data_IF_449602505753
#
_entry.id   IF_449602505753
#
_cell.length_a   1.000
_cell.length_b   1.000
_cell.length_c   1.000
_cell.angle_alpha   90.00
_cell.angle_beta   90.00
_cell.angle_gamma   90.00
#
_symmetry.space_group_name_H-M   'P 1'
#
loop_
_entity.id
_entity.type
_entity.pdbx_description
1 polymer ?
#
# COMPACT_ATOMS: atom_id res chain seq x y z
N UNK A 1 -11.76 -1.85 8.99
CA UNK A 1 -11.96 -1.91 7.58
C UNK A 1 -11.36 -3.65 6.79
N UNK A 2 -12.05 -3.56 5.61
CA UNK A 2 -11.77 -5.08 4.77
C UNK A 2 -10.24 -4.85 4.01
N UNK A 3 -9.62 -5.58 4.28
CA UNK A 3 -8.63 -5.91 3.70
C UNK A 3 -8.25 -6.67 2.56
N UNK A 4 -9.14 -7.60 2.43
CA UNK A 4 -9.43 -8.75 1.27
C UNK A 4 -10.67 -9.67 1.43
N UNK A 5 -11.34 -9.56 0.24
CA UNK A 5 -12.58 -10.30 -0.06
C UNK A 5 -12.77 -11.13 -1.40
N UNK A 6 -13.58 -11.80 -1.69
CA UNK A 6 -13.57 -12.67 -2.74
C UNK A 6 -13.63 -11.93 -4.36
N UNK A 7 -13.38 -10.60 -4.00
CA UNK A 7 -13.75 -9.86 -5.31
C UNK A 7 -12.06 -8.92 -5.21
N UNK A 8 -11.03 -9.24 -4.20
CA UNK A 8 -9.82 -8.86 -4.58
C UNK A 8 -9.76 -8.44 -3.28
N UNK A 9 -8.59 -6.99 -3.02
CA UNK A 9 -7.72 -6.77 -1.84
C UNK A 9 -8.15 -5.52 -2.12
N UNK A 10 -7.70 -4.62 -1.04
CA UNK A 10 -8.01 -3.14 -0.25
C UNK A 10 -6.20 -2.89 0.37
N UNK A 11 -5.24 -3.56 0.17
CA UNK A 11 -4.48 -2.88 0.84
C UNK A 11 -3.60 -1.63 -0.51
N UNK A 12 -3.34 -1.91 -1.76
CA UNK A 12 -2.96 -0.93 -2.82
C UNK A 12 -2.65 -1.49 -4.27
N UNK A 13 -2.17 -0.95 -4.91
CA UNK A 13 -2.23 -1.07 -6.30
C UNK A 13 -0.95 -0.63 -6.94
N UNK A 14 -0.13 -1.54 -8.02
CA UNK A 14 0.78 -1.04 -8.17
C UNK A 14 0.94 0.81 -8.68
N UNK A 15 0.23 0.94 -9.42
CA UNK A 15 -0.16 2.76 -9.26
C UNK A 15 0.13 3.26 -7.73
N UNK A 16 -0.85 3.02 -6.96
CA UNK A 16 -0.46 3.86 -5.31
C UNK A 16 0.77 3.40 -4.73
N UNK A 17 1.47 1.93 -4.99
CA UNK A 17 2.78 1.47 -4.59
C UNK A 17 3.60 0.94 -4.94
N UNK A 18 4.26 1.31 -6.36
CA UNK A 18 4.74 1.22 -7.70
C UNK A 18 6.36 -0.03 -7.34
N UNK A 19 6.51 0.95 -5.69
CA UNK A 19 7.94 0.35 -5.33
C UNK A 19 7.72 -1.05 -4.54
N UNK A 20 6.93 -1.16 -4.69
CA UNK A 20 6.34 -2.52 -3.87
C UNK A 20 6.14 -3.93 -4.73
N UNK A 21 6.74 -4.22 -5.17
CA UNK A 21 6.63 -5.64 -6.10
C UNK A 21 5.52 -6.27 -6.35
N UNK A 22 4.51 -6.50 -4.54
CA UNK A 22 4.05 -7.13 -4.17
C UNK A 22 1.95 -6.69 -4.34
N UNK A 23 2.40 -4.79 -4.78
CA UNK A 23 1.61 -4.79 -4.87
C UNK A 23 0.44 -5.14 -5.87
N UNK A 24 0.97 -5.91 -6.58
CA UNK A 24 -0.21 -6.54 -7.78
C UNK A 24 -1.05 -7.39 -7.52
N UNK A 25 -1.09 -8.09 -5.80
CA UNK A 25 -2.08 -9.32 -5.51
C UNK A 25 -3.69 -8.98 -5.71
N UNK A 26 -4.19 -9.48 -6.42
CA UNK A 26 -5.41 -9.74 -6.49
C UNK A 26 -6.45 -8.21 -6.36
N UNK A 27 -5.98 -7.77 -7.02
CA UNK A 27 -6.26 -6.09 -7.85
C UNK A 27 -7.46 -5.96 -8.73
N UNK A 28 -8.41 -5.70 -7.95
CA UNK A 28 -10.05 -5.55 -8.61
C UNK A 28 -9.72 -4.19 -9.13
N UNK A 29 -10.29 -4.41 -10.64
CA UNK A 29 -10.38 -2.65 -11.79
C UNK A 29 -11.70 -3.47 -12.39
N UNK A 30 -12.52 -4.29 -12.00
CA UNK A 30 -14.01 -4.33 -12.61
C UNK A 30 -15.02 -3.31 -12.13
N UNK A 31 -15.99 -2.77 -12.53
CA UNK A 31 -17.61 -2.19 -12.24
C UNK A 31 -18.07 -3.63 -12.23
N UNK A 32 -18.72 -3.15 -10.74
CA UNK A 32 -19.87 -4.78 -10.34
C UNK A 32 -20.93 -3.97 -11.33
N UNK A 33 -22.04 -4.88 -10.93
CA UNK A 33 -23.76 -4.59 -11.65
C UNK A 33 -23.69 -4.24 -12.64
N UNK A 34 -23.31 -4.59 -13.89
CA UNK A 34 -22.89 -4.06 -15.11
C UNK A 34 -23.00 -2.90 -15.71
N UNK A 35 -22.20 -1.65 -14.15
CA UNK A 35 -22.14 -0.45 -14.47
C UNK A 35 -20.97 -0.53 -15.35
N UNK A 36 -21.49 0.89 -16.40
CA UNK A 36 -20.27 0.55 -17.35
C UNK A 36 -20.06 2.53 -17.51
N UNK A 37 -18.35 2.45 -17.42
CA UNK A 37 -17.94 3.84 -17.08
C UNK A 37 -16.30 3.71 -17.24
N UNK A 38 -15.43 4.58 -17.00
CA UNK A 38 -13.83 4.63 -17.29
C UNK A 38 -13.82 3.85 -16.32
N UNK A 39 -12.05 3.05 -15.70
CA UNK A 39 -11.75 2.30 -15.21
C UNK A 39 -11.87 2.94 -13.62
N UNK A 40 -12.78 2.29 -12.53
CA UNK A 40 -12.52 2.37 -11.21
C UNK A 40 -11.56 3.48 -10.72
N UNK A 41 -11.51 4.22 -10.24
CA UNK A 41 -10.30 5.28 -9.61
C UNK A 41 -9.49 4.72 -8.21
N UNK A 42 -8.32 4.85 -8.78
CA UNK A 42 -7.29 4.36 -7.74
C UNK A 42 -7.33 5.33 -6.20
N UNK A 43 -6.89 6.12 -6.56
CA UNK A 43 -6.80 7.23 -5.46
C UNK A 43 -8.28 7.09 -4.53
N UNK A 44 -7.93 7.12 -3.43
CA UNK A 44 -8.99 7.30 -2.25
C UNK A 44 -9.67 5.47 -2.32
N UNK A 45 -9.15 4.85 -2.76
CA UNK A 45 -9.91 3.60 -2.87
C UNK A 45 -9.00 2.43 -2.21
N UNK A 46 -8.00 2.82 -1.97
CA UNK A 46 -6.92 1.71 -0.86
C UNK A 46 -6.42 2.20 0.49
N UNK A 47 -6.50 1.51 0.98
CA UNK A 47 -6.46 1.10 2.80
C UNK A 47 -4.86 1.65 3.60
N UNK A 48 -3.92 1.58 2.56
CA UNK A 48 -2.68 1.85 2.35
C UNK A 48 -2.64 3.58 2.21
N UNK A 49 -3.15 3.85 1.07
CA UNK A 49 -3.25 5.26 1.01
C UNK A 49 -4.07 6.04 2.41
N UNK A 50 -5.33 5.40 2.35
CA UNK A 50 -5.76 6.30 3.73
C UNK A 50 -4.88 6.45 4.98
N UNK A 51 -4.09 5.37 5.13
CA UNK A 51 -2.97 5.21 6.20
C UNK A 51 -2.22 6.34 5.97
N UNK A 52 -1.79 6.93 4.37
CA UNK A 52 -0.60 7.46 4.37
C UNK A 52 -1.14 9.25 4.24
N UNK A 53 -2.63 8.80 3.67
CA UNK A 53 -3.19 10.42 3.87
C UNK A 53 -3.76 11.22 5.59
N UNK A 54 -3.58 9.69 6.41
CA UNK A 54 -3.76 9.87 7.98
C UNK A 54 -3.22 10.64 9.01
N UNK A 55 -1.87 10.05 8.15
CA UNK A 55 -0.52 10.34 9.11
C UNK A 55 0.03 12.53 8.26
N UNK A 56 -0.62 12.24 7.43
CA UNK A 56 -0.02 13.57 6.46
C UNK A 56 -1.45 14.57 7.05
N UNK A 57 -2.29 14.45 6.96
CA UNK A 57 -3.76 15.11 7.88
C UNK A 57 -2.94 15.42 9.29
N UNK A 58 -2.74 14.44 9.82
CA UNK A 58 -1.75 14.36 11.30
C UNK A 58 -0.71 15.60 11.51
N UNK A 59 -0.28 15.55 10.35
CA UNK A 59 1.07 16.54 10.31
C UNK A 59 0.50 17.98 10.09
N UNK A 60 -0.15 18.23 8.95
CA UNK A 60 -0.74 19.12 8.69
C UNK A 60 -1.82 19.80 9.29
N UNK A 61 -2.58 19.28 10.41
CA UNK A 61 -3.83 19.77 10.64
C UNK A 61 -4.25 19.25 12.25
N UNK A 62 -3.60 18.53 12.86
CA UNK A 62 -3.70 17.84 14.33
C UNK A 62 -4.69 16.81 14.45
N UNK A 63 -5.51 16.34 13.45
CA UNK A 63 -5.63 14.91 13.65
C UNK A 63 -5.88 13.86 12.41
N UNK A 64 -6.32 12.67 12.66
CA UNK A 64 -5.64 11.32 11.97
C UNK A 64 -7.18 10.55 12.14
N UNK A 65 -8.27 10.61 11.21
CA UNK A 65 -9.46 10.14 10.60
C UNK A 65 -9.08 8.79 10.09
N UNK A 66 -8.00 8.31 10.02
CA UNK A 66 -7.33 6.87 9.18
C UNK A 66 -6.54 6.10 9.95
N UNK A 67 -7.30 5.72 11.20
CA UNK A 67 -6.70 4.88 12.52
C UNK A 67 -7.75 3.60 12.05
N UNK A 68 -8.17 3.20 11.32
CA UNK A 68 -9.11 1.54 11.38
C UNK A 68 -8.09 0.34 11.57
N UNK A 69 -8.29 -0.53 12.19
CA UNK A 69 -7.85 -1.74 12.04
C UNK A 69 -8.18 -2.68 10.36
N UNK A 70 -7.75 -4.02 10.52
CA UNK A 70 -7.82 -4.89 9.37
C UNK A 70 -8.68 -5.95 9.47
N UNK A 71 -9.41 -6.34 8.56
CA UNK A 71 -10.03 -7.39 8.78
C UNK A 71 -10.19 -7.92 7.66
N UNK A 72 -10.96 -9.54 7.58
CA UNK A 72 -11.08 -10.25 6.16
C UNK A 72 -12.39 -10.21 5.70
N UNK A 73 -13.05 -10.58 5.06
CA UNK A 73 -14.21 -11.04 4.31
C UNK A 73 -14.47 -11.60 3.26
N UNK A 74 -15.57 -12.44 3.29
CA UNK A 74 -16.06 -13.47 2.38
C UNK A 74 -17.01 -13.11 1.10
N UNK A 75 -17.71 -12.23 1.83
CA UNK A 75 -19.47 -11.66 0.97
C UNK A 75 -19.16 -12.94 -0.28
N UNK A 76 -19.58 -14.03 0.09
CA UNK A 76 -20.01 -14.87 -0.50
C UNK A 76 -21.60 -15.46 -0.51
N UNK A 77 -22.37 -15.54 -1.66
CA UNK A 77 -23.66 -15.71 -1.65
C UNK A 77 -24.17 -17.04 -1.57
N UNK A 78 -23.02 -18.04 -1.05
CA UNK A 78 -23.39 -19.29 -0.97
C UNK A 78 -23.78 -19.77 0.94
N UNK A 79 -24.05 -20.84 1.02
CA UNK A 79 -24.08 -20.88 2.62
C UNK A 79 -22.73 -21.38 3.45
N UNK A 80 -21.66 -21.75 2.05
CA UNK A 80 -20.20 -22.00 2.96
C UNK A 80 -19.51 -21.24 2.31
N UNK A 81 -18.18 -20.36 3.33
CA UNK A 81 -17.30 -19.71 2.47
C UNK A 81 -15.96 -20.44 2.39
N UNK A 82 -15.57 -20.39 0.67
CA UNK A 82 -14.23 -20.62 0.47
C UNK A 82 -13.51 -19.88 0.48
N UNK A 83 -12.37 -20.60 1.52
CA UNK A 83 -11.05 -19.47 1.72
C UNK A 83 -9.88 -20.52 1.31
N UNK A 84 -9.79 -21.07 0.56
CA UNK A 84 -8.57 -21.83 0.28
C UNK A 84 -8.14 -22.18 -1.41
N UNK A 85 -7.68 -21.93 -1.71
CA UNK A 85 -7.84 -22.07 -3.41
C UNK A 85 -7.71 -23.95 -3.49
N UNK A 86 -7.07 -24.26 -2.48
CA UNK A 86 -7.58 -25.96 -2.55
C UNK A 86 -8.99 -26.04 -2.11
N UNK A 87 -10.20 -26.79 -2.72
CA UNK A 87 -11.22 -27.11 -2.57
C UNK A 87 -12.08 -25.44 -3.21
N UNK A 88 -11.66 -24.95 -3.72
CA UNK A 88 -12.92 -23.57 -3.92
C UNK A 88 -13.76 -23.98 -4.93
N UNK A 89 -14.77 -23.65 -4.62
CA UNK A 89 -16.35 -24.13 -5.24
C UNK A 89 -17.22 -23.26 -5.22
N UNK A 90 -16.63 -21.67 -5.87
CA UNK A 90 -17.53 -20.40 -6.44
C UNK A 90 -18.32 -20.32 -5.55
N UNK A 91 -19.14 -19.44 -5.47
CA UNK A 91 -19.26 -18.04 -4.46
C UNK A 91 -20.87 -17.09 -4.81
N UNK A 92 -21.15 -17.86 -5.82
CA UNK A 92 -22.40 -17.34 -6.24
C UNK A 92 -23.26 -18.57 -6.72
N UNK A 93 -23.04 -19.56 -6.14
CA UNK A 93 -24.54 -20.59 -6.23
C UNK A 93 -24.47 -21.46 -7.76
N UNK A 94 -25.56 -21.25 -8.02
CA UNK A 94 -25.79 -21.98 -9.46
C UNK A 94 -24.83 -21.43 -10.72
N UNK A 95 -24.36 -20.00 -10.23
CA UNK A 95 -23.83 -19.43 -11.29
C UNK A 95 -21.99 -20.02 -11.56
N UNK A 96 -21.63 -20.59 -10.79
CA UNK A 96 -20.49 -20.98 -10.78
C UNK A 96 -20.26 -22.21 -9.62
N UNK A 97 -21.45 -23.32 -9.29
CA UNK A 97 -21.31 -24.46 -8.90
C UNK A 97 -20.52 -25.07 -9.65
N UNK A 98 -20.04 -25.30 -10.82
CA UNK A 98 -19.39 -26.57 -11.36
C UNK A 98 -18.11 -26.05 -12.02
N UNK A 99 -17.35 -26.69 -12.01
CA UNK A 99 -15.74 -26.39 -12.56
C UNK A 99 -15.70 -26.07 -13.46
N UNK A 100 -16.56 -26.15 -15.02
CA UNK A 100 -16.58 -25.63 -16.09
C UNK A 100 -17.00 -24.63 -16.01
N UNK A 101 -18.24 -23.98 -15.21
CA UNK A 101 -19.00 -22.65 -15.12
C UNK A 101 -18.25 -21.55 -14.82
N UNK A 102 -17.07 -22.21 -13.41
CA UNK A 102 -16.11 -21.31 -12.75
C UNK A 102 -14.61 -21.22 -14.40
N UNK A 103 -14.17 -22.10 -14.64
CA UNK A 103 -13.58 -21.86 -15.79
C UNK A 103 -13.49 -21.28 -16.49
N UNK A 104 -15.20 -21.68 -17.50
CA UNK A 104 -15.31 -20.77 -18.70
C UNK A 104 -15.41 -19.46 -18.45
N UNK A 105 -15.55 -18.91 -16.84
CA UNK A 105 -15.55 -17.59 -17.19
C UNK A 105 -17.44 -16.88 -16.85
N UNK A 106 -18.35 -18.10 -16.12
CA UNK A 106 -19.46 -17.85 -15.89
C UNK A 106 -20.01 -16.24 -15.03
N UNK A 107 -20.43 -15.13 -15.67
CA UNK A 107 -20.69 -13.75 -14.97
C UNK A 107 -22.32 -13.79 -14.71
N UNK A 108 -21.89 -12.56 -13.28
CA UNK A 108 -22.77 -12.31 -12.27
C UNK A 108 -22.74 -11.16 -11.83
N UNK A 109 -23.71 -10.60 -12.43
CA UNK A 109 -23.74 -8.86 -12.34
C UNK A 109 -22.52 -8.37 -13.08
N UNK A 110 -22.11 -8.95 -13.98
CA UNK A 110 -20.73 -8.14 -14.81
C UNK A 110 -19.68 -8.33 -14.04
N UNK A 111 -19.65 -9.53 -13.31
CA UNK A 111 -17.81 -10.06 -12.09
C UNK A 111 -18.17 -11.38 -12.91
N UNK A 112 -16.82 -11.65 -13.69
CA UNK A 112 -16.10 -13.00 -14.07
C UNK A 112 -15.65 -14.19 -13.27
N UNK A 113 -16.88 -15.16 -12.90
CA UNK A 113 -16.21 -16.17 -12.11
C UNK A 113 -14.69 -16.40 -11.79
N UNK A 114 -13.90 -16.65 -13.34
CA UNK A 114 -12.75 -16.77 -13.01
C UNK A 114 -11.78 -16.04 -12.27
N UNK A 115 -12.53 -14.58 -12.26
CA UNK A 115 -11.60 -13.31 -11.66
C UNK A 115 -11.89 -13.84 -10.22
N UNK A 116 -12.98 -14.42 -9.26
CA UNK A 116 -13.02 -14.44 -8.28
C UNK A 116 -12.20 -15.39 -7.37
N UNK A 117 -11.65 -14.85 -6.32
CA UNK A 117 -10.81 -15.61 -4.94
C UNK A 117 -11.95 -15.73 -4.41
N UNK A 118 -10.83 -16.97 -3.35
CA UNK A 118 -11.00 -17.68 -1.84
C UNK A 118 -11.66 -16.55 -0.98
N UNK A 119 -12.29 -16.68 -0.32
CA UNK A 119 -12.61 -15.58 0.98
C UNK A 119 -10.93 -15.18 1.47
N UNK A 120 -11.43 -13.73 1.93
CA UNK A 120 -10.23 -13.51 3.48
C UNK A 120 -10.72 -13.96 4.73
N UNK A 121 -9.85 -14.02 5.49
CA UNK A 121 -10.04 -14.36 6.91
C UNK A 121 -9.87 -13.07 7.65
N UNK A 122 -10.95 -12.64 8.97
CA UNK A 122 -10.35 -12.18 10.04
C UNK A 122 -9.97 -12.79 11.02
N UNK A 123 -9.03 -12.16 11.73
CA UNK A 123 -7.72 -13.23 12.77
C UNK A 123 -7.81 -11.74 13.76
N UNK A 124 -8.72 -12.18 15.46
CA UNK A 124 -8.84 -11.84 16.63
C UNK A 124 -8.03 -12.31 17.59
N UNK A 125 -6.96 -11.58 18.27
CA UNK A 125 -6.19 -11.93 19.60
C UNK A 125 -7.09 -10.92 20.71
N UNK A 126 -7.97 -12.31 21.09
CA UNK A 126 -8.94 -11.86 22.53
C UNK A 126 -8.26 -12.70 23.66
N UNK A 127 -8.10 -12.36 24.50
CA UNK A 127 -7.40 -12.89 26.01
C UNK A 127 -8.39 -14.59 26.48
N UNK A 128 -9.87 -14.22 25.62
CA UNK A 128 -10.76 -15.82 25.49
C UNK A 128 -11.43 -15.62 24.38
N UNK A 129 -12.13 -16.91 24.20
CA UNK A 129 -13.08 -16.86 23.40
C UNK A 129 -14.47 -16.79 23.91
N UNK A 130 -14.77 -14.91 24.77
CA UNK A 130 -16.20 -14.91 24.85
C UNK A 130 -16.39 -13.89 24.03
N UNK A 131 -17.78 -13.66 23.83
CA UNK A 131 -18.40 -12.58 23.41
C UNK A 131 -17.33 -11.04 24.10
N UNK A 132 -17.83 -10.89 24.79
CA UNK A 132 -17.20 -9.30 25.23
C UNK A 132 -15.77 -9.17 24.66
N UNK A 133 -14.12 -10.46 25.56
CA UNK A 133 -13.18 -10.46 24.66
C UNK A 133 -12.49 -10.13 23.54
N UNK A 134 -14.11 -11.04 22.45
CA UNK A 134 -13.98 -10.96 21.14
C UNK A 134 -14.33 -9.37 20.54
N UNK A 135 -14.85 -8.71 21.01
CA UNK A 135 -15.57 -7.29 20.78
C UNK A 135 -14.78 -6.37 21.54
N UNK A 136 -13.83 -6.48 22.73
CA UNK A 136 -13.08 -5.65 22.85
C UNK A 136 -11.79 -5.98 22.11
N UNK A 137 -11.52 -6.77 21.66
CA UNK A 137 -10.41 -7.07 20.78
C UNK A 137 -10.40 -6.44 19.81
N UNK A 138 -11.60 -6.55 19.11
CA UNK A 138 -11.94 -5.80 17.67
C UNK A 138 -11.42 -3.81 17.89
N UNK A 139 -12.69 -3.44 19.33
CA UNK A 139 -12.12 -2.21 19.43
C UNK A 139 -10.90 -1.57 19.66
N UNK A 140 -9.83 -2.46 20.44
CA UNK A 140 -8.26 -1.78 20.28
C UNK A 140 -7.73 -2.41 19.03
N UNK A 141 -8.23 -3.03 17.99
CA UNK A 141 -8.41 -3.02 16.88
C UNK A 141 -6.86 -3.90 17.16
N UNK A 142 -7.15 -5.09 17.90
CA UNK A 142 -5.89 -6.26 17.87
C UNK A 142 -6.12 -7.19 16.67
N UNK A 143 -6.78 -7.06 15.67
CA UNK A 143 -6.88 -7.76 14.10
C UNK A 143 -6.13 -7.79 13.52
N UNK A 144 -6.09 -8.92 12.67
CA UNK A 144 -5.29 -8.97 11.27
C UNK A 144 -6.44 -9.40 10.09
N UNK A 145 -6.08 -9.92 9.09
CA UNK A 145 -6.43 -10.02 7.92
C UNK A 145 -5.70 -11.24 7.41
N UNK A 146 -6.08 -12.17 6.84
CA UNK A 146 -5.41 -13.17 5.89
C UNK A 146 -5.99 -13.13 4.68
N UNK A 147 -5.42 -13.76 3.47
CA UNK A 147 -5.63 -13.61 1.96
C UNK A 147 -6.57 -14.79 2.20
N UNK A 148 -7.25 -15.69 3.13
CA UNK A 148 -7.67 -17.01 3.71
C UNK A 148 -7.08 -17.97 3.71
N UNK A 149 -5.72 -17.88 4.32
CA UNK A 149 -4.65 -18.81 4.30
C UNK A 149 -4.47 -18.76 6.33
N UNK A 150 -4.55 -19.54 7.15
CA UNK A 150 -4.77 -19.45 8.55
C UNK A 150 -3.42 -18.75 9.04
N UNK A 151 -2.48 -18.19 8.28
CA UNK A 151 -1.32 -17.64 9.00
C UNK A 151 -1.54 -17.05 10.29
N UNK A 152 -0.60 -17.74 11.63
CA UNK A 152 -1.01 -16.93 12.73
C UNK A 152 -0.15 -15.87 12.95
N UNK A 153 -0.45 -14.32 13.44
CA UNK A 153 0.69 -13.57 13.00
C UNK A 153 0.65 -12.67 14.35
N UNK A 154 1.67 -12.38 15.06
CA UNK A 154 2.00 -11.40 16.11
C UNK A 154 2.73 -10.34 15.82
N UNK A 155 2.73 -9.02 16.02
CA UNK A 155 3.06 -7.84 15.99
C UNK A 155 3.26 -7.21 16.85
N UNK A 156 4.51 -6.52 17.74
CA UNK A 156 4.32 -5.42 19.05
C UNK A 156 5.18 -4.53 18.45
N UNK A 157 5.17 -3.47 18.53
CA UNK A 157 5.97 -2.46 18.89
C UNK A 157 6.57 -1.50 20.67
N UNK A 158 8.01 -1.02 20.30
CA UNK A 158 8.29 -0.31 21.62
C UNK A 158 9.41 0.08 21.53
N UNK A 159 9.99 0.58 22.07
CA UNK A 159 11.47 1.24 22.66
C UNK A 159 12.69 0.50 23.23
N UNK A 160 12.34 -0.41 23.63
CA UNK A 160 13.11 -1.46 24.21
C UNK A 160 12.79 -3.28 23.49
N UNK A 161 12.61 -3.19 22.80
CA UNK A 161 12.28 -4.66 22.10
C UNK A 161 13.27 -5.41 21.76
N UNK A 162 14.11 -6.29 22.31
CA UNK A 162 15.61 -6.68 21.74
C UNK A 162 15.21 -8.32 21.46
N UNK A 163 16.25 -8.90 20.29
CA UNK A 163 16.28 -10.01 19.83
C UNK A 163 16.21 -10.87 21.44
N UNK A 164 17.26 -10.95 22.10
CA UNK A 164 16.88 -11.57 23.36
C UNK A 164 15.19 -12.22 23.71
N UNK A 165 14.39 -11.30 23.76
CA UNK A 165 13.23 -11.43 24.05
C UNK A 165 12.27 -13.09 23.69
N UNK A 166 13.02 -13.13 22.18
CA UNK A 166 12.14 -13.70 21.40
C UNK A 166 12.76 -15.11 21.96
N UNK A 167 13.48 -15.59 22.96
CA UNK A 167 14.51 -16.70 23.55
C UNK A 167 13.75 -16.94 24.68
N UNK A 168 13.09 -16.20 25.30
CA UNK A 168 11.90 -16.44 26.57
C UNK A 168 11.05 -17.25 25.76
N UNK A 169 10.76 -18.51 26.96
CA UNK A 169 9.22 -19.24 26.67
C UNK A 169 7.95 -18.42 26.78
N UNK A 170 7.84 -17.35 27.62
CA UNK A 170 6.81 -16.65 27.67
C UNK A 170 6.77 -15.08 26.69
N UNK A 171 7.93 -15.25 25.96
CA UNK A 171 8.03 -13.67 24.75
C UNK A 171 6.90 -13.00 24.86
N UNK A 172 5.49 -13.65 24.28
CA UNK A 172 4.15 -12.98 24.13
C UNK A 172 3.82 -11.96 25.53
N UNK A 173 3.87 -12.66 26.67
CA UNK A 173 4.01 -11.83 27.90
C UNK A 173 4.96 -10.92 27.76
N UNK A 174 5.87 -11.01 27.59
CA UNK A 174 6.91 -9.71 28.08
C UNK A 174 6.91 -8.81 26.69
N UNK A 175 6.23 -9.30 26.03
CA UNK A 175 6.00 -8.11 24.62
C UNK A 175 5.17 -7.40 24.70
N UNK A 176 3.87 -7.99 25.50
CA UNK A 176 3.06 -6.75 26.03
C UNK A 176 2.57 -6.34 27.41
N UNK A 177 3.82 -6.87 28.01
CA UNK A 177 4.12 -5.85 29.04
C UNK A 177 4.98 -5.06 28.58
N UNK A 178 5.94 -4.68 27.47
CA UNK A 178 7.33 -3.71 27.59
C UNK A 178 6.83 -3.07 26.40
N UNK A 179 5.55 -3.47 25.46
CA UNK A 179 5.32 -2.69 24.21
C UNK A 179 3.97 -2.72 24.02
N UNK A 180 3.32 -2.41 23.09
CA UNK A 180 2.14 -2.35 21.98
C UNK A 180 1.94 -3.08 21.12
N UNK A 181 0.76 -3.83 21.03
CA UNK A 181 0.12 -5.13 19.53
C UNK A 181 0.11 -4.11 18.93
N UNK A 182 0.04 -5.16 17.18
CA UNK A 182 -1.21 -4.35 16.31
C UNK A 182 -2.62 -3.44 17.08
N UNK A 183 -2.81 -2.39 16.11
CA UNK A 183 -3.69 -1.53 16.26
C UNK A 183 -3.65 -0.25 17.14
N UNK A 184 -2.58 -0.36 17.96
CA UNK A 184 -1.91 0.61 18.99
C UNK A 184 -1.42 1.58 18.76
N UNK A 185 -1.48 2.82 19.13
CA UNK A 185 -0.67 3.40 19.55
C UNK A 185 0.66 3.83 20.13
N UNK A 186 2.18 3.53 19.67
CA UNK A 186 3.20 3.76 20.20
C UNK A 186 3.16 4.75 21.14
N UNK A 187 3.73 4.32 22.71
CA UNK A 187 4.09 5.37 23.60
C UNK A 187 4.70 6.14 23.35
N UNK A 188 4.99 7.27 24.24
CA UNK A 188 5.64 8.47 24.09
C UNK A 188 7.27 8.25 23.78
N UNK A 189 7.80 9.08 22.89
CA UNK A 189 8.79 8.36 22.38
C UNK A 189 10.05 8.69 23.47
N UNK A 190 10.81 7.64 23.35
CA UNK A 190 11.82 7.33 24.19
C UNK A 190 13.70 7.64 23.35
N UNK A 191 13.18 8.73 22.49
CA UNK A 191 14.33 9.16 22.19
C UNK A 191 15.02 7.80 21.36
N UNK A 192 14.93 7.28 21.20
CA UNK A 192 15.76 6.04 20.34
C UNK A 192 14.36 5.44 18.90
N UNK A 193 15.15 4.83 18.13
CA UNK A 193 14.19 4.11 16.91
C UNK A 193 13.09 2.96 17.57
N UNK A 194 11.99 2.97 17.60
CA UNK A 194 11.05 1.85 17.77
C UNK A 194 11.70 0.60 17.51
N UNK A 195 11.36 -0.88 17.98
CA UNK A 195 11.84 -1.91 17.77
C UNK A 195 10.26 -2.88 17.72
N UNK A 196 10.70 -3.66 16.89
CA UNK A 196 9.33 -4.48 16.42
C UNK A 196 9.43 -5.74 16.42
N UNK A 197 8.96 -6.26 16.91
CA UNK A 197 8.51 -8.22 17.05
C UNK A 197 7.61 -8.25 16.31
N UNK A 198 8.21 -9.19 15.34
CA UNK A 198 7.00 -10.32 13.94
C UNK A 198 6.88 -11.65 14.61
N UNK A 199 5.83 -12.50 14.12
CA UNK A 199 5.91 -13.66 14.48
C UNK A 199 5.15 -14.06 14.02
N UNK A 200 5.40 -15.18 12.67
CA UNK A 200 4.37 -15.57 12.17
C UNK A 200 4.90 -17.14 11.84
N UNK A 201 3.47 -18.10 11.52
CA UNK A 201 3.97 -19.18 11.62
C UNK A 201 2.82 -19.70 9.82
N UNK A 202 3.48 -20.47 9.47
CA UNK A 202 2.48 -20.73 8.16
C UNK A 202 1.14 -21.67 8.58
N UNK A 203 0.58 -21.55 7.24
CA UNK A 203 -1.34 -22.26 7.61
C UNK A 203 -0.57 -23.87 7.47
N UNK A 204 -0.88 -24.84 8.52
CA UNK A 204 -0.60 -25.94 8.28
C UNK A 204 -0.98 -26.72 7.34
N UNK A 205 -2.54 -26.53 6.77
CA UNK A 205 -2.71 -26.78 5.55
C UNK A 205 -2.46 -26.12 4.09
N UNK A 206 -1.33 -25.42 4.14
CA UNK A 206 -0.88 -24.38 3.50
C UNK A 206 0.23 -24.27 2.95
N UNK A 207 0.95 -23.24 1.75
CA UNK A 207 2.65 -23.19 2.27
C UNK A 207 3.28 -22.85 2.76
N UNK A 208 4.33 -23.14 2.90
CA UNK A 208 5.40 -22.13 3.48
C UNK A 208 5.37 -20.98 3.53
N UNK A 209 6.12 -20.26 4.35
CA UNK A 209 6.12 -18.75 4.44
C UNK A 209 7.61 -18.61 3.75
N UNK A 210 7.72 -17.33 2.61
CA UNK A 210 8.22 -16.96 2.06
C UNK A 210 9.24 -16.03 2.58
N UNK A 211 8.62 -14.76 2.93
CA UNK A 211 8.90 -13.19 3.62
C UNK A 211 7.86 -12.67 4.57
N UNK A 212 8.22 -12.27 5.61
CA UNK A 212 8.35 -10.91 6.36
C UNK A 212 8.19 -9.34 6.08
N UNK A 213 7.51 -8.69 5.62
CA UNK A 213 7.90 -7.05 5.53
C UNK A 213 7.34 -6.39 6.26
N UNK A 214 7.86 -5.50 6.70
CA UNK A 214 7.26 -4.20 7.66
C UNK A 214 6.89 -2.73 6.72
N UNK A 215 5.79 -2.56 6.09
CA UNK A 215 5.32 -1.66 5.80
C UNK A 215 5.51 -0.02 6.46
N UNK A 216 6.13 0.68 5.87
CA UNK A 216 6.17 2.01 6.91
C UNK A 216 5.70 2.71 5.84
N UNK A 217 4.40 3.74 6.30
CA UNK A 217 4.79 4.83 5.85
C UNK A 217 4.72 6.36 6.82
N UNK A 218 4.87 7.11 6.25
CA UNK A 218 5.51 8.57 7.03
C UNK A 218 4.87 9.85 6.43
N UNK A 219 4.58 11.11 7.05
CA UNK A 219 4.31 12.49 6.14
C UNK A 219 5.56 13.37 6.68
N UNK A 220 5.97 14.06 5.35
CA UNK A 220 6.99 15.45 5.65
C UNK A 220 5.63 16.40 4.53
N UNK A 221 5.94 17.67 5.16
CA UNK A 221 4.88 18.86 4.60
C UNK A 221 3.80 18.40 3.96
N UNK A 222 3.16 17.47 4.35
CA UNK A 222 1.84 16.97 3.87
C UNK A 222 2.14 16.13 2.30
N UNK A 223 3.00 15.71 2.04
CA UNK A 223 3.53 14.31 1.22
C UNK A 223 3.55 13.34 1.89
N UNK A 224 3.42 12.13 1.17
CA UNK A 224 3.33 11.27 2.13
C UNK A 224 4.31 10.26 1.39
N UNK A 225 4.96 9.04 2.16
CA UNK A 225 6.06 8.12 1.84
C UNK A 225 5.84 6.96 2.40
N UNK A 226 6.61 6.26 1.35
CA UNK A 226 6.35 4.87 2.40
C UNK A 226 7.98 3.92 1.81
N UNK A 227 8.05 2.75 2.26
CA UNK A 227 8.92 2.03 2.71
C UNK A 227 8.68 0.83 3.07
N UNK A 228 8.75 -0.13 1.95
CA UNK A 228 8.68 -1.93 2.55
C UNK A 228 10.16 -2.35 2.89
N UNK A 229 10.27 -3.02 4.12
CA UNK A 229 11.40 -3.71 4.61
C UNK A 229 11.44 -5.06 4.37
N UNK A 230 12.00 -6.03 4.07
CA UNK A 230 11.40 -7.63 4.18
C UNK A 230 12.81 -7.56 5.64
N UNK A 231 12.73 -7.94 6.95
CA UNK A 231 12.81 -8.18 7.87
C UNK A 231 13.13 -10.04 8.46
N UNK A 232 12.51 -10.90 7.81
CA UNK A 232 12.52 -12.02 8.13
C UNK A 232 12.23 -12.73 6.69
N UNK A 233 12.95 -13.85 6.19
CA UNK A 233 12.75 -14.49 5.05
C UNK A 233 13.36 -15.78 5.21
N UNK A 234 13.24 -16.89 3.95
CA UNK A 234 13.12 -17.86 4.24
C UNK A 234 14.67 -18.33 2.97
N UNK A 235 15.62 -19.09 3.42
CA UNK A 235 16.29 -19.45 2.71
C UNK A 235 17.86 -18.72 2.51
N UNK A 236 18.78 -18.72 2.17
CA UNK A 236 20.47 -17.95 2.16
C UNK A 236 19.83 -16.87 0.79
N UNK A 237 19.05 -16.27 0.78
CA UNK A 237 18.91 -14.89 0.06
C UNK A 237 19.94 -14.02 0.60
N UNK A 238 20.28 -13.00 0.15
CA UNK A 238 20.95 -12.07 0.11
C UNK A 238 20.21 -10.44 -0.51
N UNK A 239 19.63 -9.77 0.56
CA UNK A 239 18.99 -8.49 0.46
C UNK A 239 19.98 -7.66 -1.18
N UNK A 240 19.91 -7.23 -2.23
CA UNK A 240 20.59 -6.05 -2.77
C UNK A 240 21.16 -5.35 -1.91
N UNK A 241 22.17 -4.62 -2.06
CA UNK A 241 23.30 -3.72 -0.85
C UNK A 241 22.74 -2.58 -1.28
N UNK A 242 21.90 -2.12 -2.75
CA UNK A 242 21.58 -0.82 -3.09
C UNK A 242 20.14 -0.28 -2.40
N UNK A 243 19.16 -1.63 -2.43
CA UNK A 243 17.82 -1.00 -2.41
C UNK A 243 17.43 -2.05 -1.17
N UNK A 244 18.08 -2.76 -0.57
CA UNK A 244 17.21 -3.91 1.15
C UNK A 244 16.52 -5.13 0.42
N UNK A 245 15.92 -5.14 -1.06
CA UNK A 245 15.05 -5.88 -1.67
C UNK A 245 15.50 -7.12 -1.65
N UNK A 246 15.10 -8.49 -1.08
CA UNK A 246 15.13 -9.57 -1.27
C UNK A 246 15.44 -10.31 -2.34
N UNK A 247 15.97 -10.89 -2.88
CA UNK A 247 14.78 -11.63 -4.30
C UNK A 247 14.18 -12.37 -4.31
N UNK A 248 12.89 -12.90 -5.13
CA UNK A 248 11.75 -13.28 -5.57
C UNK A 248 12.51 -14.92 -4.51
N UNK A 249 11.63 -15.52 -4.18
CA UNK A 249 11.83 -16.96 -3.46
C UNK A 249 11.47 -17.61 -4.57
N UNK A 250 12.02 -18.93 -5.24
CA UNK A 250 11.51 -19.99 -6.25
C UNK A 250 10.18 -20.58 -6.33
N UNK A 251 9.81 -21.11 -7.40
CA UNK A 251 8.46 -21.65 -7.06
C UNK A 251 8.44 -23.12 -7.50
N UNK A 252 7.83 -23.86 -6.33
CA UNK A 252 7.57 -25.55 -6.60
C UNK A 252 6.36 -25.87 -7.10
N UNK A 253 5.73 -25.06 -7.91
CA UNK A 253 4.43 -24.86 -8.45
C UNK A 253 4.91 -26.08 -9.47
N UNK A 254 3.64 -27.16 -9.87
CA UNK A 254 3.97 -28.08 -10.97
C UNK A 254 2.21 -27.42 -11.44
N UNK A 255 2.22 -26.73 -12.80
CA UNK A 255 1.44 -26.61 -13.51
C UNK A 255 0.43 -27.52 -14.09
N UNK A 256 1.12 -28.25 -14.56
CA UNK A 256 0.90 -29.89 -15.34
C UNK A 256 -0.11 -30.42 -14.61
N UNK A 257 0.21 -30.40 -13.12
CA UNK A 257 -0.50 -31.69 -12.13
C UNK A 257 -1.28 -30.24 -10.94
N UNK A 258 -0.95 -28.76 -11.63
CA UNK A 258 -1.68 -28.19 -10.48
C UNK A 258 -1.43 -28.34 -8.94
N UNK A 259 -0.23 -28.51 -8.88
CA UNK A 259 0.39 -28.91 -7.73
C UNK A 259 1.15 -27.84 -7.03
N UNK A 260 2.19 -28.68 -5.75
CA UNK A 260 3.34 -27.43 -5.43
C UNK A 260 3.71 -28.92 -4.33
N UNK A 261 5.06 -28.11 -3.63
CA UNK A 261 5.55 -28.61 -2.84
C UNK A 261 6.02 -27.81 -1.54
N UNK A 262 6.36 -28.20 -0.41
CA UNK A 262 7.15 -27.45 0.68
C UNK A 262 8.30 -27.83 0.70
N UNK A 263 9.33 -28.37 -0.16
CA UNK A 263 10.42 -28.19 -0.11
C UNK A 263 11.50 -26.78 -0.16
N UNK A 264 10.94 -25.67 -0.11
CA UNK A 264 11.61 -24.35 0.34
C UNK A 264 10.39 -23.63 0.95
N UNK A 265 11.17 -22.49 1.47
CA UNK A 265 10.06 -21.48 2.41
C UNK A 265 10.66 -21.91 3.99
N UNK A 266 10.07 -21.71 4.86
CA UNK A 266 10.16 -21.50 6.20
C UNK A 266 8.76 -21.76 7.17
N UNK A 267 8.85 -22.54 8.12
CA UNK A 267 7.34 -22.78 8.69
C UNK A 267 7.22 -21.87 9.93
N UNK A 268 8.21 -21.33 9.68
CA UNK A 268 8.28 -20.12 11.51
C UNK A 268 8.85 -19.14 10.59
N UNK A 269 8.84 -17.95 10.83
CA UNK A 269 9.44 -16.79 10.13
C UNK A 269 9.66 -15.75 12.11
N UNK A 270 10.33 -14.92 12.75
CA UNK A 270 9.88 -14.78 14.26
C UNK A 270 11.54 -13.78 13.99
N UNK A 271 11.04 -12.62 14.33
CA UNK A 271 12.45 -11.61 13.81
C UNK A 271 12.06 -10.21 15.20
N UNK A 272 13.30 -9.56 15.43
CA UNK A 272 12.54 -8.44 16.22
C UNK A 272 13.68 -7.12 15.22
N UNK A 273 13.08 -6.21 14.56
CA UNK A 273 13.31 -5.23 13.87
C UNK A 273 13.43 -4.00 14.22
N UNK A 274 14.58 -3.06 13.98
CA UNK A 274 14.55 -1.80 14.59
C UNK A 274 14.46 -0.76 13.02
N UNK A 275 13.39 0.14 13.25
CA UNK A 275 13.25 1.41 12.68
C UNK A 275 14.71 1.92 11.65
N UNK A 276 15.67 1.68 10.75
CA UNK A 276 17.31 2.34 10.64
C UNK A 276 17.05 3.48 10.22
N UNK A 277 15.47 4.29 9.74
CA UNK A 277 15.38 5.13 9.01
C UNK A 277 14.52 6.18 9.70
N UNK A 278 14.43 5.75 11.60
CA UNK A 278 13.31 6.18 11.99
C UNK A 278 13.60 8.29 12.23
N UNK A 279 12.34 9.23 12.27
CA UNK A 279 12.84 10.29 12.10
C UNK A 279 11.68 10.45 13.40
N UNK A 280 12.46 10.74 14.63
CA UNK A 280 11.34 11.15 15.61
C UNK A 280 10.53 12.51 15.91
N UNK A 281 10.66 12.78 14.84
CA UNK A 281 9.83 14.38 14.05
C UNK A 281 8.49 13.91 13.07
N UNK A 282 8.71 13.45 12.76
CA UNK A 282 7.66 12.58 11.49
C UNK A 282 6.71 11.85 12.10
N UNK A 283 5.37 12.48 11.67
CA UNK A 283 4.50 10.95 11.70
C UNK A 283 4.47 9.63 10.97
N UNK A 284 4.63 8.39 11.99
CA UNK A 284 4.61 7.30 10.63
C UNK A 284 3.89 6.00 11.55
N UNK A 285 3.38 5.31 10.70
CA UNK A 285 2.50 4.02 10.79
C UNK A 285 3.69 2.90 10.25
N UNK A 286 3.44 1.33 11.03
CA UNK A 286 3.93 0.70 10.46
C UNK A 286 2.68 -0.61 10.27
N UNK A 287 2.87 -1.36 9.31
CA UNK A 287 2.22 -2.81 9.72
C UNK A 287 2.83 -4.10 8.96
N UNK A 288 3.03 -5.00 9.27
CA UNK A 288 3.28 -6.31 8.95
C UNK A 288 2.35 -6.86 7.47
N UNK A 289 3.00 -7.27 6.39
CA UNK A 289 2.72 -8.36 5.52
C UNK A 289 3.72 -9.67 5.45
N UNK A 290 2.51 -10.92 5.77
CA UNK A 290 3.54 -12.30 5.79
C UNK A 290 3.40 -12.52 4.17
N UNK A 291 4.06 -13.43 4.00
CA UNK A 291 3.72 -14.05 2.31
C UNK A 291 4.60 -15.45 2.46
N UNK A 292 3.70 -16.10 2.07
CA UNK A 292 3.58 -17.86 1.79
C UNK A 292 4.38 -17.55 0.23
N UNK A 293 5.02 -19.14 0.02
CA UNK A 293 5.70 -19.29 -1.04
C UNK A 293 5.04 -19.60 -2.36
N UNK A 294 5.03 -19.14 -3.36
CA UNK A 294 4.00 -19.42 -4.52
C UNK A 294 3.08 -20.90 -4.64
N UNK A 295 2.03 -21.00 -5.01
CA UNK A 295 0.76 -22.06 -4.39
C UNK A 295 0.38 -21.95 -6.07
N UNK A 296 -0.20 -23.18 -6.83
CA UNK A 296 -1.25 -22.92 -7.73
C UNK A 296 -2.38 -22.36 -7.78
N UNK A 297 -3.29 -21.26 -8.39
CA UNK A 297 -4.12 -20.56 -7.85
C UNK A 297 -5.23 -21.93 -8.12
N UNK A 298 -6.52 -21.69 -7.35
CA UNK A 298 -7.45 -22.96 -7.82
C UNK A 298 -7.87 -22.85 -9.18
N UNK A 299 -7.99 -22.13 -10.08
CA UNK A 299 -8.18 -21.93 -11.65
C UNK A 299 -7.47 -22.68 -12.49
N UNK A 300 -5.96 -22.88 -11.75
CA UNK A 300 -5.21 -23.57 -12.10
C UNK A 300 -5.16 -25.01 -11.98
N UNK A 301 -5.77 -25.39 -10.75
CA UNK A 301 -6.22 -26.89 -10.23
C UNK A 301 -7.13 -27.42 -10.73
N UNK A 302 -8.02 -26.36 -11.18
CA UNK A 302 -9.46 -26.88 -11.34
C UNK A 302 -9.29 -26.96 -13.17
N UNK A 303 -8.89 -25.96 -14.04
CA UNK A 303 -8.24 -26.20 -15.69
C UNK A 303 -7.59 -27.90 -15.90
N UNK A 304 -6.56 -27.97 -14.80
CA UNK A 304 -5.72 -29.72 -15.05
C UNK A 304 -6.95 -30.70 -14.66
N UNK A 305 -7.88 -30.41 -13.96
CA UNK A 305 -8.97 -31.40 -13.48
C UNK A 305 -9.92 -31.90 -15.01
N UNK A 306 -10.13 -31.01 -15.49
CA UNK A 306 -10.69 -30.46 -16.97
C UNK A 306 -9.96 -31.27 -18.13
N UNK A 307 -8.38 -31.16 -17.88
CA UNK A 307 -7.70 -31.65 -18.76
C UNK A 307 -7.55 -30.59 -19.79
N UNK A 308 -7.63 -29.53 -19.36
CA UNK A 308 -7.14 -27.97 -20.05
C UNK A 308 -5.78 -27.17 -19.43
N UNK A 309 -5.47 -26.61 -20.46
CA UNK A 309 -3.95 -25.38 -19.65
C UNK A 309 -4.58 -24.30 -18.78
N UNK A 310 -3.69 -24.01 -17.91
CA UNK A 310 -4.09 -23.34 -16.83
C UNK A 310 -4.76 -21.84 -17.63
N UNK A 311 -5.59 -20.98 -16.83
CA UNK A 311 -5.67 -19.77 -17.57
C UNK A 311 -4.89 -18.79 -17.16
N UNK A 312 -4.26 -17.90 -18.41
CA UNK A 312 -3.13 -17.18 -17.79
C UNK A 312 -3.26 -15.98 -18.85
N UNK A 313 -2.71 -14.86 -18.15
CA UNK A 313 -2.79 -13.83 -18.71
C UNK A 313 -2.47 -12.26 -18.66
N UNK A 314 -2.24 -11.43 -19.12
CA UNK A 314 -2.59 -9.69 -19.04
C UNK A 314 -3.47 -9.45 -17.65
N UNK A 315 -2.67 -9.13 -16.60
CA UNK A 315 -3.54 -9.24 -15.42
C UNK A 315 -3.79 -10.20 -14.80
N UNK A 316 -3.78 -11.69 -15.48
CA UNK A 316 -4.21 -12.97 -14.13
C UNK A 316 -3.07 -13.90 -14.57
N UNK A 317 -2.70 -14.43 -13.43
CA UNK A 317 -1.59 -15.65 -13.28
C UNK A 317 -1.97 -16.91 -12.82
N UNK A 318 -1.55 -17.54 -13.05
CA UNK A 318 -1.79 -18.99 -12.91
C UNK A 318 -1.31 -19.50 -11.52
N UNK A 319 -0.30 -18.78 -10.96
CA UNK A 319 0.23 -19.05 -9.51
C UNK A 319 0.07 -17.56 -8.79
N UNK A 320 -0.12 -18.02 -7.90
CA UNK A 320 -0.46 -17.33 -6.29
C UNK A 320 0.21 -17.18 -5.35
N UNK A 321 0.23 -15.87 -4.29
CA UNK A 321 1.23 -15.87 -3.15
C UNK A 321 0.07 -15.34 -2.06
N UNK A 322 0.02 -16.10 -1.26
CA UNK A 322 -0.75 -16.06 -0.04
C UNK A 322 -0.50 -15.03 0.77
N UNK A 323 -1.04 -14.30 2.01
CA UNK A 323 -0.45 -13.74 2.62
C UNK A 323 -1.53 -13.01 3.92
N UNK A 324 -1.41 -12.40 4.68
CA UNK A 324 -1.68 -12.12 6.29
C UNK A 324 -1.27 -10.67 5.41
N UNK A 325 -1.79 -9.47 6.50
CA UNK A 325 -1.56 -8.22 6.76
C UNK A 325 -2.20 -7.73 8.37
N UNK A 326 -1.35 -7.13 9.28
CA UNK A 326 -1.55 -7.34 10.29
C UNK A 326 -2.61 -5.70 10.62
N UNK A 327 -2.98 -5.03 11.60
CA UNK A 327 -3.38 -3.73 11.51
C UNK A 327 -2.18 -2.66 11.91
N UNK A 328 -1.92 -1.40 12.04
CA UNK A 328 -0.74 -0.94 12.26
C UNK A 328 -1.04 -0.35 13.05
N UNK A 329 0.49 -0.12 13.90
CA UNK A 329 1.14 0.34 14.90
C UNK A 329 1.32 1.96 14.51
N UNK A 330 1.00 2.62 15.42
CA UNK A 330 1.23 4.62 15.12
C UNK A 330 2.36 4.81 15.42
N UNK A 331 2.90 5.74 15.29
CA UNK A 331 3.91 7.00 15.98
C UNK A 331 3.03 8.74 15.53
N UNK A 332 2.88 9.10 17.37
CA UNK A 332 2.35 10.41 16.94
C UNK A 332 3.99 10.80 17.47
N UNK A 333 4.62 11.95 16.59
CA UNK A 333 5.74 12.96 17.81
C UNK A 333 5.23 13.32 18.75
N UNK A 334 6.17 13.68 20.05
CA UNK A 334 5.36 14.71 20.89
C UNK A 334 5.23 16.01 20.26
N UNK A 335 5.06 17.22 20.91
CA UNK A 335 4.75 18.68 20.67
C UNK A 335 6.41 19.19 20.24
N UNK A 336 7.31 18.52 21.49
CA UNK A 336 9.03 19.16 20.99
C UNK A 336 9.46 18.15 20.00
N UNK A 337 9.72 16.82 19.69
CA UNK A 337 10.09 16.47 18.86
C UNK A 337 9.40 16.57 17.82
N UNK A 338 8.36 16.95 17.56
CA UNK A 338 7.52 18.01 15.99
C UNK A 338 9.00 19.28 15.61
N UNK A 339 9.48 19.39 16.80
CA UNK A 339 10.31 21.29 16.13
C UNK A 339 11.37 20.76 16.08
N UNK A 340 12.26 19.04 15.79
CA UNK A 340 13.30 19.09 15.11
C UNK A 340 12.97 18.30 13.90
N UNK A 341 11.96 18.08 13.37
CA UNK A 341 11.45 18.24 12.04
C UNK A 341 11.37 19.95 11.44
N UNK A 342 12.25 20.14 10.13
CA UNK A 342 12.04 21.56 9.52
C UNK A 342 10.53 21.99 8.63
N UNK A 343 9.99 22.83 9.22
CA UNK A 343 9.03 23.20 8.96
C UNK A 343 8.72 23.35 7.41
N UNK A 344 8.13 22.64 6.95
CA UNK A 344 7.37 23.19 5.35
C UNK A 344 6.80 24.74 4.88
N UNK A 345 7.07 25.06 4.05
CA UNK A 345 6.39 26.55 3.63
C UNK A 345 4.98 26.19 3.50
N UNK A 346 3.81 27.35 3.66
CA UNK A 346 2.91 27.25 3.88
C UNK A 346 2.00 27.68 2.86
N UNK A 347 0.55 27.42 2.11
CA UNK A 347 0.11 28.72 1.67
C UNK A 347 0.12 29.70 2.34
N UNK A 348 -0.56 29.89 3.43
CA UNK A 348 -0.44 30.63 4.62
C UNK A 348 0.44 31.72 4.71
N UNK A 349 1.73 31.29 5.13
CA UNK A 349 2.85 31.78 4.75
C UNK A 349 3.22 33.04 3.80
N UNK A 350 2.71 32.15 2.31
CA UNK A 350 3.32 32.59 1.17
C UNK A 350 2.33 33.91 1.27
N UNK A 351 0.81 33.73 1.82
CA UNK A 351 0.20 34.75 1.46
C UNK A 351 0.83 36.27 2.81
N UNK A 352 1.16 35.74 3.81
CA UNK A 352 2.24 36.91 4.80
C UNK A 352 2.98 36.95 3.86
N UNK A 353 3.77 36.40 3.70
CA UNK A 353 4.86 36.96 2.67
C UNK A 353 4.77 38.03 1.49
N UNK A 354 3.47 37.96 1.06
CA UNK A 354 2.85 39.15 0.22
C UNK A 354 2.98 38.40 -1.34
N UNK A 355 2.76 36.95 -1.11
CA UNK A 355 3.07 35.68 -2.73
C UNK A 355 1.89 36.08 -3.22
N UNK A 356 1.14 36.95 -4.44
CA UNK A 356 0.56 36.85 -5.33
C UNK A 356 -0.10 35.08 -5.78
N UNK A 357 -0.88 34.90 -5.73
CA UNK A 357 -1.80 33.37 -6.69
C UNK A 357 -1.51 33.95 -8.23
N UNK A 358 -1.63 33.27 -9.02
CA UNK A 358 -1.34 33.43 -10.93
C UNK A 358 -3.07 32.69 -11.00
N UNK A 359 -3.58 33.81 -12.15
CA UNK A 359 -5.01 33.55 -12.65
C UNK A 359 -4.50 33.26 -13.82
N UNK A 360 -5.27 32.88 -14.70
CA UNK A 360 -5.00 31.52 -16.26
C UNK A 360 -4.27 32.26 -16.96
N UNK A 361 -4.72 33.44 -17.12
CA UNK A 361 -3.68 34.21 -18.36
C UNK A 361 -2.14 34.04 -18.07
N UNK A 362 -1.83 34.69 -16.38
CA UNK A 362 -0.29 34.47 -15.92
C UNK A 362 0.39 32.91 -16.48
N UNK A 363 -0.43 32.32 -15.71
CA UNK A 363 -0.59 30.72 -15.85
C UNK A 363 0.16 30.04 -17.11
N UNK A 364 -0.78 30.38 -18.09
CA UNK A 364 -0.48 30.30 -19.28
C UNK A 364 0.83 31.00 -19.99
N UNK A 365 0.63 32.55 -19.61
CA UNK A 365 2.19 32.90 -20.14
C UNK A 365 3.30 32.10 -19.24
N UNK A 366 2.96 31.58 -18.41
CA UNK A 366 4.64 30.84 -17.49
C UNK A 366 4.62 29.63 -18.27
N UNK A 367 3.34 28.35 -18.26
CA UNK A 367 3.96 27.10 -19.06
C UNK A 367 3.24 27.03 -20.32
N UNK A 368 2.53 27.17 -20.61
CA UNK A 368 1.85 27.23 -22.12
C UNK A 368 2.90 26.59 -23.39
N UNK A 369 3.26 25.65 -23.87
CA UNK A 369 4.10 25.59 -25.33
C UNK A 369 5.50 25.71 -24.43
N UNK A 370 5.83 25.44 -22.99
CA UNK A 370 7.39 25.92 -22.38
C UNK A 370 7.25 23.99 -21.68
N UNK A 371 8.94 24.22 -21.66
CA UNK A 371 9.58 23.50 -20.47
C UNK A 371 9.79 24.02 -19.16
N UNK A 372 9.18 23.78 -18.38
CA UNK A 372 9.57 24.12 -16.79
C UNK A 372 9.92 23.23 -16.12
N UNK A 373 11.02 23.81 -15.41
CA UNK A 373 11.72 23.08 -14.17
C UNK A 373 10.75 22.99 -13.16
N UNK A 374 10.55 22.46 -12.35
CA UNK A 374 10.31 22.43 -11.20
C UNK A 374 10.96 21.13 -9.92
N UNK A 375 10.66 22.05 -9.00
CA UNK A 375 11.71 21.19 -7.93
C UNK A 375 10.86 21.03 -6.39
N UNK A 376 10.76 19.80 -6.18
CA UNK A 376 10.17 19.31 -5.07
C UNK A 376 11.11 19.85 -3.78
N UNK A 377 10.95 20.57 -2.96
CA UNK A 377 11.51 21.22 -1.62
C UNK A 377 11.66 20.32 -0.80
N UNK A 378 10.41 19.43 -0.85
CA UNK A 378 10.70 18.01 0.66
C UNK A 378 11.49 16.98 -0.06
N UNK A 379 11.53 16.73 -1.57
CA UNK A 379 12.16 15.54 -1.32
C UNK A 379 13.88 15.68 -1.99
N UNK A 380 13.84 17.19 -2.57
CA UNK A 380 15.35 17.58 -3.59
C UNK A 380 14.90 16.98 -4.84
N UNK A 381 14.31 16.21 -5.28
CA UNK A 381 13.91 16.29 -6.53
C UNK A 381 14.04 17.06 -7.74
N UNK A 382 13.80 17.15 -9.20
CA UNK A 382 13.76 18.08 -10.00
C UNK A 382 13.38 17.11 -11.04
N UNK A 383 11.83 17.94 -11.88
CA UNK A 383 11.61 17.86 -13.05
C UNK A 383 11.90 18.94 -13.73
N UNK A 384 11.77 17.97 -15.47
CA UNK A 384 11.38 18.84 -16.68
C UNK A 384 10.31 18.36 -16.72
N UNK A 385 9.25 19.67 -17.25
CA UNK A 385 7.73 19.50 -17.65
C UNK A 385 7.41 20.20 -18.89
N UNK A 386 7.27 19.37 -20.18
CA UNK A 386 7.10 20.32 -20.96
C UNK A 386 5.13 19.82 -20.85
N UNK A 387 4.66 21.34 -20.89
CA UNK A 387 3.23 21.70 -20.85
C UNK A 387 3.00 21.96 -22.83
N UNK A 388 2.96 21.36 -23.44
CA UNK A 388 2.14 21.21 -25.08
C UNK A 388 0.60 22.73 -25.27
N UNK A 389 0.73 22.94 -26.07
CA UNK A 389 -0.12 23.98 -27.11
C UNK A 389 -1.46 23.35 -26.75
N UNK A 390 -1.14 21.84 -27.08
CA UNK A 390 -2.69 20.90 -27.04
C UNK A 390 -3.50 20.69 -25.74
N UNK A 391 -2.79 21.11 -24.58
CA UNK A 391 -3.35 20.36 -23.35
C UNK A 391 -2.85 19.19 -22.86
N UNK A 392 -1.89 18.74 -23.60
CA UNK A 392 -0.95 17.76 -23.21
C UNK A 392 0.23 18.05 -22.26
N UNK A 393 0.52 17.69 -21.19
CA UNK A 393 2.33 17.58 -20.34
C UNK A 393 2.70 16.14 -20.62
N UNK A 394 4.17 16.43 -20.41
CA UNK A 394 5.35 15.20 -20.40
C UNK A 394 6.10 15.59 -19.43
N UNK A 395 6.67 14.77 -18.48
CA UNK A 395 7.70 15.15 -17.86
C UNK A 395 8.96 14.59 -19.36
N UNK A 396 9.84 15.37 -19.29
CA UNK A 396 11.12 14.84 -20.14
C UNK A 396 12.01 14.74 -19.29
N UNK A 397 12.83 15.27 -18.51
CA UNK A 397 13.84 14.73 -17.27
C UNK A 397 13.34 14.54 -16.01
N UNK A 398 14.08 13.51 -15.45
CA UNK A 398 14.01 13.69 -13.64
C UNK A 398 15.89 13.40 -13.08
N UNK A 399 15.70 14.02 -12.32
CA UNK A 399 17.07 14.86 -11.72
C UNK A 399 17.79 14.99 -13.13
N UNK A 400 18.12 15.19 -14.32
CA UNK A 400 18.81 15.84 -15.09
C UNK A 400 18.71 14.24 -16.35
N UNK A 401 18.17 13.30 -15.98
CA UNK A 401 18.15 12.26 -17.02
C UNK A 401 16.87 12.21 -17.27
N UNK A 402 16.55 11.54 -19.20
CA UNK A 402 15.59 11.41 -19.61
C UNK A 402 14.59 10.44 -18.21
N UNK A 403 13.15 10.81 -18.33
CA UNK A 403 12.58 10.30 -17.42
C UNK A 403 12.26 8.86 -18.54
N UNK A 404 12.52 8.02 -17.34
CA UNK A 404 11.83 6.27 -17.62
C UNK A 404 10.39 6.32 -17.70
N UNK A 405 9.46 6.42 -18.59
CA UNK A 405 8.22 6.79 -18.54
C UNK A 405 7.68 4.84 -17.94
N UNK A 406 8.55 4.04 -17.90
CA UNK A 406 7.77 2.99 -17.25
C UNK A 406 8.17 2.67 -15.63
N UNK A 407 9.25 3.68 -15.00
CA UNK A 407 9.70 4.05 -13.76
C UNK A 407 8.87 4.98 -12.58
N UNK A 408 7.98 5.44 -13.42
CA UNK A 408 7.01 6.71 -12.81
C UNK A 408 6.52 6.39 -11.77
N UNK A 409 6.57 5.33 -10.77
CA UNK A 409 5.91 4.76 -9.79
C UNK A 409 5.95 5.77 -8.75
N UNK A 410 6.84 6.09 -7.77
CA UNK A 410 7.07 7.07 -7.02
C UNK A 410 6.15 8.70 -7.92
N UNK A 411 6.12 8.48 -8.85
CA UNK A 411 5.72 9.90 -9.40
C UNK A 411 4.76 10.44 -9.62
N UNK A 412 4.12 10.97 -8.36
CA UNK A 412 3.07 11.95 -7.82
C UNK A 412 2.61 12.91 -9.39
N UNK A 413 3.75 12.91 -10.54
CA UNK A 413 3.91 13.82 -11.65
C UNK A 413 3.96 13.18 -13.05
N UNK A 414 3.80 11.61 -12.88
CA UNK A 414 3.90 10.91 -13.98
C UNK A 414 3.32 10.95 -15.15
N UNK A 415 4.13 10.76 -16.14
CA UNK A 415 4.15 10.22 -17.67
C UNK A 415 3.26 11.77 -18.81
N UNK A 416 2.71 11.37 -19.32
CA UNK A 416 2.34 12.17 -20.71
C UNK A 416 0.66 12.05 -20.65
N UNK A 417 -0.02 13.18 -19.58
CA UNK A 417 -0.94 13.24 -19.45
C UNK A 417 -1.89 14.29 -20.26
N UNK A 418 -2.98 14.38 -20.16
CA UNK A 418 -3.62 16.02 -20.16
C UNK A 418 -3.80 16.44 -19.04
N UNK A 419 -3.51 18.03 -19.32
CA UNK A 419 -3.76 19.17 -18.58
C UNK A 419 -4.67 20.47 -19.20
N UNK A 420 -4.98 21.06 -18.07
CA UNK A 420 -5.87 22.18 -18.38
C UNK A 420 -6.08 22.95 -17.52
N UNK A 421 -5.53 24.60 -17.64
CA UNK A 421 -6.04 25.47 -17.06
C UNK A 421 -7.31 26.20 -16.54
N UNK A 422 -7.82 26.38 -15.79
CA UNK A 422 -9.04 26.44 -15.29
C UNK A 422 -9.24 26.74 -13.73
N UNK A 423 -9.95 28.27 -13.34
CA UNK A 423 -10.15 28.72 -12.28
C UNK A 423 -8.67 29.13 -11.38
N UNK A 424 -7.73 29.53 -12.07
CA UNK A 424 -6.06 29.81 -11.22
C UNK A 424 -5.47 28.74 -11.41
N UNK A 425 -5.96 27.55 -11.76
CA UNK A 425 -5.33 26.16 -11.44
C UNK A 425 -4.54 25.76 -12.99
N UNK A 426 -3.54 25.12 -12.56
CA UNK A 426 -3.20 23.71 -13.19
C UNK A 426 -4.04 22.62 -12.92
N UNK A 427 -4.34 21.85 -13.42
CA UNK A 427 -5.02 21.03 -13.08
C UNK A 427 -4.40 19.79 -13.90
N UNK A 428 -4.59 18.19 -13.53
CA UNK A 428 -4.27 16.78 -14.03
C UNK A 428 -4.77 16.16 -13.56
N UNK A 429 -5.30 15.06 -14.38
CA UNK A 429 -5.94 13.79 -13.89
C UNK A 429 -4.73 12.71 -13.96
N UNK A 430 -4.63 11.91 -12.61
CA UNK A 430 -3.70 10.51 -12.55
C UNK A 430 -4.52 9.83 -12.10
N UNK A 431 -4.74 8.78 -13.09
CA UNK A 431 -5.83 7.65 -12.67
C UNK A 431 -6.66 7.61 -12.30
N UNK A 432 -7.55 9.00 -12.92
CA UNK A 432 -9.28 9.36 -12.67
C UNK A 432 -9.24 10.16 -11.62
N UNK A 433 -8.05 10.58 -11.12
CA UNK A 433 -8.28 11.45 -9.68
C UNK A 433 -7.47 12.68 -10.25
N UNK A 434 -8.86 13.93 -10.27
CA UNK A 434 -7.72 15.56 -10.53
C UNK A 434 -6.73 15.84 -9.31
N UNK A 435 -5.95 16.30 -9.41
CA UNK A 435 -5.11 16.93 -8.89
C UNK A 435 -4.76 18.92 -9.45
N UNK A 436 -5.49 19.50 -8.82
CA UNK A 436 -4.98 20.90 -8.88
C UNK A 436 -3.41 21.33 -8.05
N UNK A 437 -2.93 22.35 -8.79
CA UNK A 437 -1.63 23.00 -8.40
C UNK A 437 -1.99 24.12 -8.64
N UNK A 438 -1.82 25.26 -7.73
CA UNK A 438 -1.39 26.45 -7.60
C UNK A 438 -0.50 26.91 -7.51
N UNK A 439 -0.23 27.84 -8.02
CA UNK A 439 1.11 28.86 -8.59
C UNK A 439 1.13 30.24 -8.12
N UNK A 440 2.11 30.58 -6.97
CA UNK A 440 2.27 31.89 -6.51
C UNK A 440 3.02 32.92 -6.82
N UNK A 441 3.65 33.94 -7.12
CA UNK A 441 4.72 34.46 -7.42
C UNK A 441 5.09 35.55 -6.27
N UNK A 442 6.57 35.36 -6.01
CA UNK A 442 7.05 35.76 -4.92
C UNK A 442 8.50 36.43 -5.16
N UNK A 443 7.87 38.17 -5.34
CA UNK A 443 9.20 38.75 -5.90
C UNK A 443 9.46 37.75 -7.48
N UNK A 444 10.66 37.42 -7.91
CA UNK A 444 10.93 36.65 -8.97
C UNK A 444 10.88 35.26 -8.88
N UNK A 445 10.46 34.60 -8.02
CA UNK A 445 10.37 33.01 -7.72
C UNK A 445 8.78 32.46 -7.96
N UNK A 446 8.18 31.40 -8.87
CA UNK A 446 6.86 30.85 -8.36
C UNK A 446 7.62 29.61 -7.79
N UNK A 447 6.31 29.71 -6.68
CA UNK A 447 6.06 28.54 -5.90
C UNK A 447 4.66 28.10 -6.31
N UNK A 448 4.74 26.74 -5.72
CA UNK A 448 3.54 25.83 -6.18
C UNK A 448 3.38 25.25 -5.48
N UNK A 449 1.70 25.24 -4.55
CA UNK A 449 1.05 24.04 -3.61
C UNK A 449 0.21 22.94 -4.20
N UNK A 450 -0.04 22.04 -4.11
CA UNK A 450 -0.81 20.92 -4.55
C UNK A 450 -1.81 20.51 -3.84
N UNK A 451 -3.02 20.85 -4.18
CA UNK A 451 -4.15 20.43 -3.98
C UNK A 451 -4.67 19.21 -2.30
N UNK A 452 -3.30 18.10 -2.98
CA UNK A 452 -3.71 17.09 -1.88
C UNK A 452 -2.41 16.60 -0.87
N UNK A 453 -1.72 18.57 -0.49
CA UNK A 453 -0.66 18.37 0.17
C UNK A 453 -0.63 19.21 1.59
N UNK A 454 -2.36 19.65 2.03
CA UNK A 454 -2.94 20.11 2.93
C UNK A 454 -2.46 21.51 2.78
N UNK A 455 -2.13 22.12 1.95
CA UNK A 455 -1.75 23.41 1.90
C UNK A 455 -0.41 23.50 2.08
N UNK A 456 0.35 23.23 2.55
CA UNK A 456 2.23 23.26 2.13
C UNK A 456 2.38 23.30 0.20
N UNK A 457 2.95 24.43 0.01
CA UNK A 457 3.94 25.05 -1.08
C UNK A 457 5.09 24.16 -0.90
N UNK A 458 5.51 23.01 -1.87
CA UNK A 458 6.44 21.93 -1.82
C UNK A 458 7.21 22.34 -2.95
N UNK A 459 6.88 23.03 -3.78
CA UNK A 459 7.41 22.84 -5.38
C UNK A 459 7.61 25.07 -5.41
N UNK A 460 9.17 24.12 -6.17
CA UNK A 460 9.47 25.48 -6.72
C UNK A 460 9.49 25.91 -8.39
N UNK A 461 8.80 26.66 -9.40
CA UNK A 461 8.78 26.42 -10.75
C UNK A 461 9.46 27.65 -11.24
N UNK A 462 10.63 27.21 -12.11
CA UNK A 462 11.09 27.94 -13.09
C UNK A 462 11.22 27.19 -14.32
N UNK A 463 10.50 28.52 -14.87
CA UNK A 463 10.62 28.50 -16.87
C UNK A 463 12.05 28.43 -17.26
N UNK A 464 12.22 27.13 -18.12
CA UNK A 464 13.66 27.18 -18.59
C UNK A 464 13.42 28.41 -19.89
N UNK A 465 14.89 29.19 -19.95
CA UNK A 465 15.03 29.78 -20.55
C UNK A 465 15.75 29.04 -21.87
N UNK A 466 14.55 29.50 -23.11
CA UNK A 466 15.01 29.01 -24.75
C UNK A 466 16.57 29.11 -25.17
#
# INVERSE_FOLDING_TARGET
TEMKQVKGQSETTPGLSPNDEFANYEVFVWHLLGKKGPPPQEYGSYIRQAYKDGVAMEQARGFNPYKPGVVGGSDSHVSVVPYRQKNFFGVHGTVDDTIEKRINGATVLGLNSLWVTPAGLSAVWAEENTRDALFDAMKRKETYSTSGVRIPLRFFGGWGLDAGMLKQKEWVKTAYAKGVPMGADLPAPAGKAPSFVVSATKDPDSANLDRVQIVKGWSINGQSFEKIYDVAWAGPRKPDPATGRVPAIGSTVDLGKGTYTNSIGAVELKTVWTDPAFDPGLDAFYYVRVLEIPTPRWSSMQAVKLGRVPPSGSGFTAVIQERAWSSPIWYTPSAQARKTAKPGLTVADLSKQGAVVLGDQQLRELVVGKTVKVRNTVTGQNFEILHGTTGRRLITAVDGKAADLREAGEMMHGGDLDYEIRDGRLRTDINGSEFDVAVYKLGDRYLAARSNEFGFANYEVEPLNE
#
